data_IF_442194106949
#
_entry.id   IF_442194106949
#
_cell.length_a   1.000
_cell.length_b   1.000
_cell.length_c   1.000
_cell.angle_alpha   90.00
_cell.angle_beta   90.00
_cell.angle_gamma   90.00
#
_symmetry.space_group_name_H-M   'P 1'
#
loop_
_entity.id
_entity.type
_entity.pdbx_description
1 polymer ?
#
# COMPACT_ATOMS: atom_id res chain seq x y z
N UNK A 1 16.30 -3.06 8.46
CA UNK A 1 14.97 -2.86 7.14
C UNK A 1 13.51 -3.08 7.91
N UNK A 2 12.95 -1.73 7.87
CA UNK A 2 11.95 -1.76 8.45
C UNK A 2 10.67 -1.54 7.12
N UNK A 3 9.39 -1.26 7.59
CA UNK A 3 8.37 -1.22 6.71
C UNK A 3 8.29 -0.39 5.40
N UNK A 4 9.23 1.11 5.98
CA UNK A 4 9.09 2.31 4.60
C UNK A 4 10.48 2.39 3.82
N UNK A 5 11.36 1.47 4.66
CA UNK A 5 12.55 1.51 3.76
C UNK A 5 12.25 0.12 3.11
N UNK A 6 11.63 -1.35 2.94
CA UNK A 6 10.90 -2.21 2.00
C UNK A 6 10.51 -1.56 1.36
N UNK A 7 8.79 -0.65 1.58
CA UNK A 7 8.41 -0.28 0.87
C UNK A 7 9.04 0.69 -0.64
N UNK A 8 9.75 1.47 -0.11
CA UNK A 8 11.13 2.56 -0.99
C UNK A 8 11.58 0.83 -2.16
N UNK A 9 12.29 0.53 -1.55
CA UNK A 9 13.03 -0.63 -2.46
C UNK A 9 12.22 -1.13 -3.45
N UNK A 10 11.20 -1.81 -2.50
CA UNK A 10 9.69 -2.70 -3.57
C UNK A 10 9.50 -1.45 -4.74
N UNK A 11 9.18 0.17 -4.77
CA UNK A 11 8.65 0.55 -5.38
C UNK A 11 9.99 1.22 -6.56
N UNK A 12 11.20 1.38 -6.18
CA UNK A 12 12.35 1.43 -7.11
C UNK A 12 13.50 0.70 -7.70
N UNK A 13 12.53 -0.42 -7.69
CA UNK A 13 12.88 -2.11 -8.36
C UNK A 13 11.75 -2.38 -9.29
N UNK A 14 12.33 -2.30 -10.91
CA UNK A 14 11.62 -2.77 -11.92
C UNK A 14 10.72 -3.82 -11.74
N UNK A 15 11.55 -5.17 -11.13
CA UNK A 15 11.06 -6.18 -10.93
C UNK A 15 9.92 -6.23 -10.36
N UNK A 16 9.32 -4.88 -9.62
CA UNK A 16 8.64 -5.26 -8.29
C UNK A 16 7.43 -3.95 -8.33
N UNK A 17 7.56 -2.72 -8.99
CA UNK A 17 6.83 -1.39 -8.84
C UNK A 17 5.40 -1.60 -9.62
N UNK A 18 5.38 -2.54 -10.16
CA UNK A 18 3.91 -3.08 -10.54
C UNK A 18 3.35 -3.82 -9.36
N UNK A 19 3.90 -4.54 -8.02
CA UNK A 19 2.97 -5.21 -7.26
C UNK A 19 2.53 -4.22 -6.31
N UNK A 20 1.19 -4.53 -6.08
CA UNK A 20 0.56 -3.54 -4.85
C UNK A 20 0.94 -3.59 -3.33
N UNK A 21 1.35 -2.21 -3.34
CA UNK A 21 1.63 -2.35 -1.69
C UNK A 21 0.96 -1.81 -0.68
N UNK A 22 0.42 -2.36 0.67
CA UNK A 22 -0.49 -1.80 1.50
C UNK A 22 0.48 -1.90 2.81
N UNK A 23 0.44 -0.59 3.21
CA UNK A 23 1.15 -0.57 4.94
C UNK A 23 0.21 -0.87 5.74
N UNK A 24 0.29 -1.93 6.30
CA UNK A 24 -0.23 -1.83 7.86
C UNK A 24 0.27 -1.66 8.69
N UNK A 25 0.10 -0.50 9.82
CA UNK A 25 0.83 0.16 10.53
C UNK A 25 0.36 0.90 12.46
N UNK A 26 0.68 0.38 13.60
CA UNK A 26 0.47 1.44 14.25
C UNK A 26 0.15 2.84 14.57
N UNK A 27 0.87 3.39 13.25
CA UNK A 27 1.14 4.35 13.13
C UNK A 27 0.52 5.55 12.56
N UNK A 28 -0.57 6.20 13.32
CA UNK A 28 -2.13 6.75 12.79
C UNK A 28 -1.94 8.06 12.74
N UNK A 29 -0.70 9.05 12.95
CA UNK A 29 -0.36 10.31 12.61
C UNK A 29 -1.09 10.69 10.79
N UNK A 30 -1.00 12.02 10.76
CA UNK A 30 -1.57 12.44 9.42
C UNK A 30 0.10 12.43 8.72
N UNK A 31 1.22 12.61 9.30
CA UNK A 31 2.82 13.00 8.86
C UNK A 31 3.53 11.50 8.44
N UNK A 32 3.05 10.28 9.31
CA UNK A 32 2.87 8.95 8.99
C UNK A 32 2.19 8.95 7.92
N UNK A 33 0.97 8.96 7.58
CA UNK A 33 0.12 8.71 6.48
C UNK A 33 1.01 9.58 5.12
N UNK A 34 0.97 10.95 5.21
CA UNK A 34 1.52 11.44 4.63
C UNK A 34 2.72 10.80 3.92
N UNK A 35 3.38 10.26 4.36
CA UNK A 35 4.93 9.65 4.49
C UNK A 35 4.68 8.61 3.70
N UNK A 36 3.69 7.88 3.69
CA UNK A 36 3.96 6.27 3.30
C UNK A 36 3.20 7.13 1.72
N UNK A 37 1.97 7.92 1.72
CA UNK A 37 1.92 7.67 0.35
C UNK A 37 2.56 8.38 -0.95
N UNK A 38 3.37 9.74 0.24
CA UNK A 38 4.81 9.87 -0.76
C UNK A 38 5.93 9.00 -1.25
N UNK A 39 5.68 7.77 -0.63
CA UNK A 39 6.47 6.61 -0.95
C UNK A 39 5.95 5.94 -2.33
N UNK A 40 4.93 6.26 -2.50
CA UNK A 40 3.60 5.63 -3.54
C UNK A 40 3.49 3.97 -3.35
N UNK A 41 2.91 4.15 -1.90
CA UNK A 41 2.35 2.59 -1.57
C UNK A 41 0.65 2.82 -1.77
N UNK A 42 0.18 1.70 -2.52
CA UNK A 42 -1.40 2.13 -2.68
C UNK A 42 -2.62 2.23 -1.88
N UNK A 43 -2.32 1.71 -0.40
CA UNK A 43 -2.85 1.84 0.22
C UNK A 43 -2.13 1.91 1.98
N UNK A 44 -2.64 2.19 2.66
CA UNK A 44 -2.23 3.04 4.33
C UNK A 44 -3.48 2.50 5.47
N UNK A 45 -3.29 1.19 6.33
CA UNK A 45 -4.19 0.94 6.90
C UNK A 45 -3.59 0.90 8.35
N UNK A 46 -4.14 1.80 9.22
CA UNK A 46 -3.62 1.64 10.67
C UNK A 46 -4.47 0.43 11.73
N UNK A 47 -3.60 0.25 12.37
CA UNK A 47 -3.78 -0.72 13.46
C UNK A 47 -4.58 -0.05 15.13
N UNK A 48 -5.00 -0.54 15.30
CA UNK A 48 -6.09 -1.69 15.05
C UNK A 48 -6.98 -1.58 13.95
N UNK A 49 -7.51 -2.69 13.41
CA UNK A 49 -8.38 -2.31 11.91
C UNK A 49 -9.31 -3.48 12.17
N UNK A 50 -10.75 -2.85 11.33
CA UNK A 50 -11.23 -4.15 11.07
C UNK A 50 -11.06 -5.03 9.95
N UNK A 51 -11.20 -6.16 10.07
CA UNK A 51 -11.00 -7.51 9.15
C UNK A 51 -11.65 -7.24 7.93
N UNK A 52 -12.61 -6.82 7.92
CA UNK A 52 -13.58 -6.49 6.74
C UNK A 52 -13.01 -5.18 5.90
N UNK A 53 -12.63 -4.23 6.32
CA UNK A 53 -11.78 -3.14 6.12
C UNK A 53 -10.66 -3.50 5.25
N UNK A 54 -9.52 -4.33 5.73
CA UNK A 54 -9.00 -5.17 4.69
C UNK A 54 -9.14 -5.68 3.82
N UNK A 55 -9.95 -6.43 3.88
CA UNK A 55 -10.60 -7.34 3.17
C UNK A 55 -11.49 -6.45 1.62
N UNK A 56 -12.15 -5.27 1.75
CA UNK A 56 -12.63 -4.29 0.99
C UNK A 56 -10.79 -3.46 0.40
N UNK A 57 -10.08 -3.05 1.30
CA UNK A 57 -9.18 -2.86 0.43
C UNK A 57 -7.95 -3.92 -0.68
N UNK A 58 -7.72 -5.02 -0.23
CA UNK A 58 -7.55 -5.70 -1.57
C UNK A 58 -8.73 -5.97 -2.45
N UNK A 59 -9.88 -5.97 -2.03
CA UNK A 59 -10.70 -6.48 -3.11
C UNK A 59 -10.66 -4.89 -4.43
N UNK A 60 -10.56 -3.89 -4.26
CA UNK A 60 -10.15 -2.44 -4.50
C UNK A 60 -9.70 -2.72 -5.37
N UNK A 61 -7.58 -2.50 -4.62
CA UNK A 61 -6.59 -2.94 -5.37
C UNK A 61 -6.77 -4.00 -6.40
N UNK A 62 -6.84 -5.09 -6.05
CA UNK A 62 -7.37 -6.72 -7.22
C UNK A 62 -8.35 -5.89 -8.14
N UNK A 63 -9.27 -5.36 -8.29
CA UNK A 63 -10.28 -4.92 -9.32
C UNK A 63 -9.44 -3.57 -10.10
N UNK A 64 -8.82 -2.38 -9.86
CA UNK A 64 -7.64 -1.92 -10.34
C UNK A 64 -7.12 -2.17 -11.29
N UNK A 65 -6.42 -2.91 -10.68
CA UNK A 65 -5.23 -3.80 -11.77
C UNK A 65 -5.49 -4.70 -13.13
N UNK A 66 -7.23 -4.54 -12.78
CA UNK A 66 -7.61 -5.58 -14.02
C UNK A 66 -8.40 -4.52 -15.15
N UNK A 67 -8.46 -3.09 -14.96
CA UNK A 67 -8.79 -2.31 -15.57
C UNK A 67 -7.26 -1.82 -16.10
N UNK A 68 -6.46 -1.28 -15.49
CA UNK A 68 -4.93 -1.23 -16.09
C UNK A 68 -4.19 -1.88 -17.46
N UNK A 69 -4.98 -3.24 -17.26
CA UNK A 69 -4.59 -3.95 -18.12
C UNK A 69 -5.18 -4.16 -19.36
N UNK A 70 -6.26 -3.14 -19.83
CA UNK A 70 -7.26 -3.48 -20.85
C UNK A 70 -6.80 -2.31 -21.74
N UNK A 71 -5.90 -1.33 -21.68
CA UNK A 71 -5.80 -0.60 -22.34
C UNK A 71 -4.67 -0.54 -23.54
#
# INVERSE_FOLDING_TARGET
MDGWETATKLRGDVLTTHIKVVLITARAQEDDKRRGLGIGVDAYLTKPFDPAELIQVVRDLATEARQSSGA
#
